data_IF_025251422086
#
_entry.id   IF_025251422086
#
_cell.length_a   1.000
_cell.length_b   1.000
_cell.length_c   1.000
_cell.angle_alpha   90.00
_cell.angle_beta   90.00
_cell.angle_gamma   90.00
#
_symmetry.space_group_name_H-M   'P 1'
#
loop_
_entity.id
_entity.type
_entity.pdbx_description
1 polymer ?
#
# COMPACT_ATOMS: atom_id res chain seq x y z
N UNK A 1 -11.44 -0.95 8.12
CA UNK A 1 -10.23 -1.05 7.44
C UNK A 1 -8.60 -0.46 7.62
N UNK A 2 -7.55 -1.29 7.23
CA UNK A 2 -6.53 -0.87 7.59
C UNK A 2 -5.77 -0.09 6.35
N UNK A 3 -4.56 0.57 6.68
CA UNK A 3 -3.59 1.36 5.82
C UNK A 3 -2.28 1.02 6.85
N UNK A 4 -2.27 -0.20 7.04
CA UNK A 4 -0.86 -0.50 7.56
C UNK A 4 0.11 -1.18 7.00
N UNK A 5 1.53 -0.41 6.44
CA UNK A 5 2.54 -1.25 5.94
C UNK A 5 3.38 -2.07 6.99
N UNK A 6 3.11 -2.94 6.74
CA UNK A 6 4.18 -4.47 7.66
C UNK A 6 5.10 -4.74 6.55
N UNK A 7 6.35 -4.77 6.82
CA UNK A 7 7.57 -5.35 6.26
C UNK A 7 8.15 -6.66 7.39
N UNK A 8 8.33 -7.93 6.43
CA UNK A 8 8.58 -8.87 7.13
C UNK A 8 10.29 -9.10 6.93
N UNK A 9 11.04 -9.02 7.80
CA UNK A 9 13.02 -9.67 7.55
C UNK A 9 12.52 -10.91 7.75
N UNK A 10 13.20 -11.56 6.38
CA UNK A 10 13.16 -12.84 6.63
C UNK A 10 14.71 -13.27 7.67
N UNK A 11 15.74 -12.49 7.17
CA UNK A 11 17.03 -12.79 8.00
C UNK A 11 17.14 -12.87 9.17
N UNK A 12 15.82 -12.36 10.11
CA UNK A 12 15.74 -12.33 11.41
C UNK A 12 14.40 -12.55 12.08
N UNK A 13 13.52 -12.86 11.57
CA UNK A 13 11.97 -13.16 11.42
C UNK A 13 11.32 -12.44 12.45
N UNK A 14 11.36 -10.98 11.55
CA UNK A 14 10.77 -9.41 12.64
C UNK A 14 9.66 -9.13 11.75
N UNK A 15 8.50 -9.02 12.48
CA UNK A 15 7.77 -7.75 11.27
C UNK A 15 8.36 -6.48 11.73
N UNK A 16 8.50 -5.50 10.53
CA UNK A 16 8.56 -3.93 11.06
C UNK A 16 7.56 -3.01 10.70
N UNK A 17 6.51 -2.43 11.38
CA UNK A 17 5.87 -1.59 10.94
C UNK A 17 6.12 -0.11 10.63
N UNK A 18 5.81 0.42 8.71
CA UNK A 18 6.31 1.51 8.78
C UNK A 18 5.41 2.29 8.86
N UNK A 19 5.52 3.60 9.32
CA UNK A 19 4.79 4.75 8.88
C UNK A 19 4.91 5.76 8.10
N UNK A 20 4.43 5.95 6.76
CA UNK A 20 5.24 6.71 5.55
C UNK A 20 4.29 7.65 5.28
N UNK A 21 4.44 8.96 5.43
CA UNK A 21 3.38 9.85 4.99
C UNK A 21 2.67 10.11 3.81
N UNK A 22 1.98 10.69 3.42
CA UNK A 22 1.11 10.09 2.06
C UNK A 22 0.62 9.12 1.32
N UNK A 23 0.34 8.13 1.89
CA UNK A 23 -0.19 6.86 1.63
C UNK A 23 -1.17 7.09 0.83
N UNK A 24 -1.33 5.69 -0.04
CA UNK A 24 -2.78 5.86 -0.50
C UNK A 24 -4.08 5.71 1.00
N UNK A 25 -5.54 6.17 0.51
CA UNK A 25 -6.72 6.20 1.31
C UNK A 25 -6.45 4.55 1.58
N UNK A 26 -6.82 3.69 3.16
CA UNK A 26 -7.29 3.01 3.24
C UNK A 26 -8.28 1.94 2.41
N UNK A 27 -7.93 0.95 2.20
CA UNK A 27 -8.46 -0.10 1.12
C UNK A 27 -7.89 -1.77 1.19
N UNK A 28 -9.04 -2.55 0.82
CA UNK A 28 -8.71 -3.97 0.59
C UNK A 28 -9.01 -4.19 -0.58
N UNK A 29 -8.47 -5.46 -0.63
CA UNK A 29 -8.99 -6.17 -2.61
C UNK A 29 -8.28 -5.64 -3.62
N UNK A 30 -6.96 -4.78 -3.08
CA UNK A 30 -6.00 -4.22 -4.27
C UNK A 30 -5.44 -5.09 -4.48
N UNK A 31 -4.98 -5.20 -5.70
CA UNK A 31 -3.80 -5.43 -6.57
C UNK A 31 -2.56 -5.06 -6.00
N UNK A 32 -1.51 -5.44 -6.09
CA UNK A 32 -0.09 -5.28 -5.28
C UNK A 32 0.92 -5.82 -6.20
N UNK A 33 1.87 -4.93 -6.75
CA UNK A 33 3.07 -6.24 -7.88
C UNK A 33 4.79 -5.46 -7.04
N UNK A 34 5.47 -6.18 -7.01
CA UNK A 34 6.82 -5.30 -6.71
C UNK A 34 7.70 -5.47 -7.56
N UNK A 35 8.25 -4.33 -8.29
CA UNK A 35 9.26 -4.46 -8.79
C UNK A 35 10.78 -3.86 -9.16
N UNK A 36 11.87 -4.80 -9.38
CA UNK A 36 13.16 -4.43 -9.22
C UNK A 36 13.66 -3.10 -9.65
N UNK A 37 12.63 -2.25 -10.89
CA UNK A 37 12.96 -0.93 -11.37
C UNK A 37 13.09 0.21 -10.40
N UNK A 38 13.57 0.93 -10.70
CA UNK A 38 14.19 2.07 -9.95
C UNK A 38 14.52 1.95 -8.81
N UNK A 39 15.91 1.36 -8.39
CA UNK A 39 16.10 0.73 -6.87
C UNK A 39 14.61 -0.31 -5.98
N UNK A 40 13.76 -0.21 -6.72
CA UNK A 40 12.72 -1.46 -5.97
C UNK A 40 11.49 0.01 -5.89
N UNK A 41 10.24 -1.11 -6.75
CA UNK A 41 8.82 -0.22 -6.19
C UNK A 41 8.14 -0.90 -5.92
N UNK A 42 7.05 -1.06 -5.27
CA UNK A 42 5.94 -1.49 -5.00
C UNK A 42 4.58 -0.80 -5.69
N UNK A 43 4.22 -1.27 -5.95
CA UNK A 43 2.77 -0.61 -7.36
C UNK A 43 1.51 -1.12 -6.60
N UNK A 44 0.41 -0.39 -6.06
CA UNK A 44 -0.61 -0.53 -5.66
C UNK A 44 -2.02 -0.52 -6.79
N UNK A 45 -2.71 -0.81 -7.08
CA UNK A 45 -3.84 -0.40 -8.15
C UNK A 45 -5.35 -1.10 -7.51
N UNK A 46 -6.34 0.33 -7.60
CA UNK A 46 -7.35 0.09 -7.24
C UNK A 46 -7.57 -0.58 -6.11
N UNK A 47 -9.16 -1.82 -5.44
CA UNK A 47 -9.23 -1.92 -4.50
C UNK A 47 -10.38 -1.11 -3.68
N UNK A 48 -10.98 -1.15 -2.93
CA UNK A 48 -11.88 -1.05 -2.65
C UNK A 48 -12.46 -0.23 -0.86
N UNK A 49 -12.79 0.66 -0.66
CA UNK A 49 -13.42 0.98 0.89
C UNK A 49 -15.06 1.44 1.14
N UNK A 50 -15.20 0.12 2.17
CA UNK A 50 -16.57 0.02 2.64
C UNK A 50 -16.20 0.43 4.37
N UNK A 51 -17.29 1.27 4.72
CA UNK A 51 -17.69 1.39 6.48
C UNK A 51 -18.43 -0.15 7.14
N UNK A 52 -17.69 0.02 8.27
CA UNK A 52 -18.57 -1.11 8.98
C UNK A 52 -20.10 -1.31 9.09
N UNK A 53 -20.43 -0.56 8.59
CA UNK A 53 -22.11 -0.27 8.43
C UNK A 53 -22.77 -0.80 6.60
N UNK A 54 -21.67 -0.95 6.06
CA UNK A 54 -21.94 -1.34 4.94
C UNK A 54 -22.57 -0.05 3.87
N UNK A 55 -22.86 0.82 4.74
CA UNK A 55 -23.61 2.42 4.02
C UNK A 55 -23.18 3.47 3.15
N UNK A 56 -21.57 2.99 3.03
CA UNK A 56 -20.41 3.65 2.17
C UNK A 56 -19.72 2.64 1.45
N UNK A 57 -19.55 2.70 0.25
CA UNK A 57 -18.91 2.31 -0.99
C UNK A 57 -18.04 2.32 -2.03
N UNK A 58 -16.82 2.42 -2.00
CA UNK A 58 -16.09 3.13 -3.16
C UNK A 58 -14.96 2.35 -3.74
N UNK A 59 -15.17 2.19 -5.21
CA UNK A 59 -13.99 1.27 -6.03
C UNK A 59 -13.11 2.47 -6.18
N UNK A 60 -11.79 2.21 -5.68
CA UNK A 60 -10.49 3.19 -6.41
C UNK A 60 -10.34 2.36 -7.35
N UNK A 61 -9.94 3.39 -8.45
CA UNK A 61 -9.15 3.24 -9.60
C UNK A 61 -7.97 4.16 -9.82
N UNK A 62 -7.02 3.86 -8.56
CA UNK A 62 -6.22 4.87 -8.99
C UNK A 62 -4.82 4.13 -8.62
N UNK A 63 -3.52 4.68 -8.97
CA UNK A 63 -2.13 3.68 -9.12
C UNK A 63 -1.77 4.66 -8.36
N UNK A 64 -1.08 3.75 -7.45
CA UNK A 64 0.09 4.16 -6.28
C UNK A 64 1.18 3.81 -6.45
N UNK A 65 2.39 4.19 -6.55
CA UNK A 65 4.00 3.60 -6.20
C UNK A 65 4.29 4.11 -5.39
N UNK A 66 4.75 3.17 -4.60
CA UNK A 66 5.79 3.04 -3.13
C UNK A 66 7.47 3.08 -3.70
N UNK A 67 7.98 4.00 -3.63
CA UNK A 67 9.94 4.36 -3.88
C UNK A 67 10.45 3.30 -2.77
N UNK A 68 11.14 2.00 -2.99
CA UNK A 68 11.72 1.31 -1.53
C UNK A 68 13.00 2.15 -1.35
N UNK A 69 13.33 2.80 -2.11
CA UNK A 69 15.03 3.36 -1.74
C UNK A 69 14.59 4.60 -0.93
N UNK A 70 13.63 5.50 -1.23
CA UNK A 70 13.66 6.66 -0.33
C UNK A 70 11.88 6.53 0.62
N UNK A 71 11.29 5.35 0.83
CA UNK A 71 10.46 5.21 1.26
C UNK A 71 9.34 5.96 1.04
N UNK A 72 8.85 6.62 0.02
CA UNK A 72 8.32 7.93 -0.47
C UNK A 72 6.78 6.93 -1.27
N UNK A 73 5.73 7.62 -0.67
CA UNK A 73 4.47 7.10 -1.45
C UNK A 73 4.03 8.56 -2.53
N UNK A 74 3.85 7.63 -4.05
CA UNK A 74 3.36 8.58 -5.41
C UNK A 74 2.08 8.34 -5.63
N UNK A 75 1.02 9.17 -5.85
CA UNK A 75 0.59 8.69 -6.86
C UNK A 75 0.48 9.45 -8.14
N UNK A 76 -0.21 8.44 -8.58
CA UNK A 76 0.44 8.57 -11.02
C UNK A 76 -0.83 9.37 -11.27
#
# INVERSE_FOLDING_TARGET
MYNDLLVYKVTNSKWTFFKIPASPPPRTSHQAVAVPSNKGELWIFGGEFSTKSESQFYHYKDLWVLHLDSLQWERI
#
